data_IF_375573433648
#
_entry.id   IF_375573433648
#
_cell.length_a   1.000
_cell.length_b   1.000
_cell.length_c   1.000
_cell.angle_alpha   90.00
_cell.angle_beta   90.00
_cell.angle_gamma   90.00
#
_symmetry.space_group_name_H-M   'P 1'
#
loop_
_entity.id
_entity.type
_entity.pdbx_description
1 polymer ?
#
# COMPACT_ATOMS: atom_id res chain seq x y z
N UNK A 1 -6.16 -2.56 22.75
CA UNK A 1 -5.78 -1.90 21.08
C UNK A 1 -7.62 -1.71 20.69
N UNK A 2 -7.90 -0.75 20.04
CA UNK A 2 -9.03 -0.51 19.11
C UNK A 2 -8.64 -1.49 17.65
N UNK A 3 -10.09 -1.93 17.60
CA UNK A 3 -10.00 -2.64 16.55
C UNK A 3 -9.90 -1.61 15.33
N UNK A 4 -9.39 -2.31 14.35
CA UNK A 4 -8.69 -1.53 12.61
C UNK A 4 -9.64 -2.59 11.88
N UNK A 5 -10.50 -1.74 10.96
CA UNK A 5 -11.84 -1.84 9.97
C UNK A 5 -11.06 -1.44 8.90
N UNK A 6 -10.73 -2.84 7.89
CA UNK A 6 -10.04 -2.42 6.82
C UNK A 6 -11.36 -2.79 5.36
N UNK A 7 -11.08 -1.50 4.70
CA UNK A 7 -12.19 -1.79 3.51
C UNK A 7 -11.46 -1.37 2.43
N UNK A 8 -12.56 -0.91 1.48
CA UNK A 8 -12.57 -0.32 -0.05
C UNK A 8 -12.52 1.14 0.48
N UNK A 9 -11.50 2.20 -0.41
CA UNK A 9 -11.87 3.92 0.12
C UNK A 9 -13.01 3.64 -1.23
N UNK A 10 -13.93 4.83 -0.05
CA UNK A 10 -15.32 5.40 -0.24
C UNK A 10 -15.28 6.82 -0.47
N UNK A 11 -16.37 7.46 -1.26
CA UNK A 11 -16.12 8.83 -1.57
C UNK A 11 -15.81 9.71 -0.53
N UNK A 12 -16.31 9.65 0.63
CA UNK A 12 -16.19 10.40 1.60
C UNK A 12 -14.74 10.58 2.73
N UNK A 13 -13.92 9.26 1.84
CA UNK A 13 -12.89 8.57 2.26
C UNK A 13 -11.74 9.83 1.28
N UNK A 14 -11.85 10.15 0.62
CA UNK A 14 -10.92 10.97 -0.31
C UNK A 14 -10.08 11.92 0.27
N UNK A 15 -10.81 12.49 1.07
CA UNK A 15 -10.11 13.73 1.83
C UNK A 15 -8.88 13.45 3.03
N UNK A 16 -9.19 12.52 3.48
CA UNK A 16 -8.29 11.87 4.38
C UNK A 16 -6.99 10.84 3.86
N UNK A 17 -7.42 10.10 2.32
CA UNK A 17 -6.81 9.73 1.96
C UNK A 17 -5.69 10.05 1.22
N UNK A 18 -6.16 11.59 0.69
CA UNK A 18 -4.89 12.23 0.03
C UNK A 18 -4.22 12.44 1.05
N UNK A 19 -4.63 13.22 2.03
CA UNK A 19 -3.44 13.45 3.21
C UNK A 19 -2.53 12.58 3.03
N UNK A 20 -3.07 11.30 3.59
CA UNK A 20 -2.25 10.50 3.46
C UNK A 20 -1.29 9.90 2.67
N UNK A 21 -1.58 9.79 1.49
CA UNK A 21 -0.95 9.81 0.48
C UNK A 21 -0.03 10.73 0.15
N UNK A 22 -0.08 12.32 0.62
CA UNK A 22 0.75 13.46 0.68
C UNK A 22 1.95 13.24 1.50
N UNK A 23 1.40 12.29 2.86
CA UNK A 23 2.58 12.31 3.62
C UNK A 23 3.46 10.85 3.52
N UNK A 24 2.73 10.06 2.62
CA UNK A 24 3.56 8.97 1.92
C UNK A 24 4.52 10.07 0.89
N UNK A 25 4.55 10.51 0.12
CA UNK A 25 5.50 11.30 -0.82
C UNK A 25 6.38 12.22 0.04
N UNK A 26 6.03 13.15 0.49
CA UNK A 26 6.89 13.65 1.70
C UNK A 26 7.77 13.05 2.55
N UNK A 27 7.34 11.82 3.00
CA UNK A 27 8.14 10.32 3.02
C UNK A 27 9.80 10.08 2.57
N UNK A 28 8.86 10.58 1.17
CA UNK A 28 10.22 9.78 -0.14
C UNK A 28 10.28 10.50 -0.87
N UNK A 29 10.58 12.25 -0.15
CA UNK A 29 11.17 13.59 -0.76
C UNK A 29 10.78 14.18 -1.58
N UNK A 30 9.62 14.10 -2.19
CA UNK A 30 8.51 14.35 -2.92
C UNK A 30 7.19 15.81 -1.92
N UNK A 31 7.84 16.34 -1.24
CA UNK A 31 6.55 17.41 -0.47
C UNK A 31 5.53 17.56 -1.64
N UNK A 32 5.74 18.40 -2.51
CA UNK A 32 5.01 18.46 -3.55
C UNK A 32 4.58 17.57 -4.84
N UNK A 33 2.99 16.82 -5.14
CA UNK A 33 2.19 16.43 -5.66
C UNK A 33 1.48 16.95 -6.29
N UNK A 34 1.59 16.94 -7.38
CA UNK A 34 0.49 18.03 -8.65
C UNK A 34 -0.98 17.42 -8.01
N UNK A 35 -2.08 18.33 -7.85
CA UNK A 35 -3.34 18.33 -7.35
C UNK A 35 -3.49 17.01 -8.80
N UNK A 36 -3.67 17.37 -9.98
CA UNK A 36 -4.19 16.05 -11.16
C UNK A 36 -3.47 14.69 -10.82
N UNK A 37 -2.53 14.60 -10.28
CA UNK A 37 -1.81 13.22 -10.07
C UNK A 37 -2.74 12.86 -8.67
N UNK A 38 -3.34 13.73 -7.62
CA UNK A 38 -4.09 12.58 -6.85
C UNK A 38 -5.28 12.40 -7.08
N UNK A 39 -5.75 13.00 -7.91
CA UNK A 39 -7.09 13.06 -9.01
C UNK A 39 -7.44 12.03 -9.68
N UNK A 40 -6.37 11.81 -10.98
CA UNK A 40 -6.14 10.53 -11.66
C UNK A 40 -6.16 8.88 -10.69
N UNK A 41 -4.72 9.22 -9.91
CA UNK A 41 -5.03 7.54 -8.68
C UNK A 41 -6.32 7.55 -8.21
N UNK A 42 -6.96 8.60 -7.81
CA UNK A 42 -8.56 8.45 -7.08
C UNK A 42 -9.82 7.55 -8.26
N UNK A 43 -9.32 8.25 -9.41
CA UNK A 43 -10.19 7.61 -10.39
C UNK A 43 -9.72 6.22 -11.13
N UNK A 44 -9.00 5.96 -10.86
CA UNK A 44 -8.44 4.72 -10.93
C UNK A 44 -8.77 3.83 -9.74
N UNK A 45 -8.53 4.20 -8.64
CA UNK A 45 -9.40 3.52 -7.44
C UNK A 45 -10.87 2.84 -7.98
N UNK A 46 -11.58 4.16 -8.53
CA UNK A 46 -12.81 3.72 -8.44
C UNK A 46 -13.29 2.81 -9.65
N UNK A 47 -12.75 2.60 -10.42
CA UNK A 47 -12.50 2.19 -11.58
C UNK A 47 -12.06 0.69 -11.06
N UNK A 48 -11.20 0.30 -10.22
CA UNK A 48 -10.99 -0.98 -9.06
C UNK A 48 -10.14 -2.37 -10.41
N UNK A 49 -9.71 -1.73 -11.30
CA UNK A 49 -9.41 -2.67 -12.73
C UNK A 49 -7.84 -2.80 -13.02
N UNK A 50 -7.27 -1.82 -12.90
CA UNK A 50 -5.34 -1.91 -13.26
C UNK A 50 -4.64 -1.84 -11.57
N UNK A 51 -5.45 -1.23 -10.74
CA UNK A 51 -4.94 -0.59 -9.59
C UNK A 51 -5.87 -0.86 -8.50
N UNK A 52 -5.71 -1.34 -7.41
CA UNK A 52 -6.78 -0.88 -6.18
C UNK A 52 -6.28 -0.49 -5.33
N UNK A 53 -6.96 -0.04 -4.35
CA UNK A 53 -6.62 0.40 -3.01
C UNK A 53 -7.41 -0.01 -1.57
N UNK A 54 -6.90 0.25 -0.58
CA UNK A 54 -7.71 -0.57 0.88
C UNK A 54 -7.13 0.78 1.98
N UNK A 55 -8.22 0.76 2.34
CA UNK A 55 -8.10 1.68 3.91
C UNK A 55 -8.20 0.83 5.60
N UNK A 56 -7.55 1.17 6.24
CA UNK A 56 -7.32 1.02 7.30
C UNK A 56 -8.23 2.16 8.70
N UNK A 57 -9.13 2.00 9.15
CA UNK A 57 -9.65 2.67 10.13
C UNK A 57 -9.60 2.13 11.79
N UNK A 58 -9.44 3.40 11.98
CA UNK A 58 -9.32 3.09 13.45
C UNK A 58 -10.51 4.06 14.21
N UNK A 59 -11.19 3.81 15.04
CA UNK A 59 -12.24 4.52 15.41
C UNK A 59 -13.45 5.39 14.64
N UNK A 60 -13.35 4.85 13.49
CA UNK A 60 -13.81 6.05 12.09
C UNK A 60 -13.03 6.60 11.07
N UNK A 61 -11.77 6.69 11.59
CA UNK A 61 -10.61 7.72 10.97
C UNK A 61 -9.73 6.95 10.09
N UNK A 62 -9.65 7.40 9.00
CA UNK A 62 -8.45 6.58 8.19
C UNK A 62 -7.10 6.94 8.62
N UNK A 63 -6.92 5.60 9.41
CA UNK A 63 -5.06 5.58 9.73
C UNK A 63 -4.02 4.96 8.60
N UNK A 64 -4.54 4.22 7.70
CA UNK A 64 -3.49 3.81 6.71
C UNK A 64 -4.07 3.65 5.48
N UNK A 65 -3.14 3.42 4.29
CA UNK A 65 -3.58 2.98 2.86
C UNK A 65 -2.70 1.94 2.39
N UNK A 66 -3.34 1.45 1.53
CA UNK A 66 -2.39 0.36 0.87
C UNK A 66 -2.70 0.81 -0.98
N UNK A 67 -1.89 0.55 -1.89
CA UNK A 67 -2.12 0.23 -3.15
C UNK A 67 -1.52 -0.87 -3.89
N UNK A 68 -1.94 -1.84 -4.50
CA UNK A 68 -1.62 -2.87 -5.53
C UNK A 68 -2.02 -3.11 -6.60
N UNK A 69 -1.53 -3.86 -7.39
CA UNK A 69 -1.83 -4.33 -8.35
C UNK A 69 -1.26 -5.61 -9.00
N UNK A 70 -2.38 -6.03 -9.93
CA UNK A 70 -1.58 -7.65 -10.06
C UNK A 70 -1.41 -7.15 -11.78
N UNK A 71 0.37 -7.60 -12.04
CA UNK A 71 0.70 -8.56 -13.30
C UNK A 71 1.21 -9.48 -13.93
N UNK A 72 1.00 -10.14 -15.03
CA UNK A 72 1.53 -11.30 -15.30
C UNK A 72 3.03 -11.57 -14.94
N UNK A 73 2.98 -12.82 -15.41
CA UNK A 73 4.24 -13.32 -14.75
C UNK A 73 4.78 -14.35 -15.97
N UNK A 74 5.73 -14.62 -16.54
CA UNK A 74 6.28 -15.84 -17.52
C UNK A 74 6.39 -17.09 -16.56
N UNK A 75 6.83 -16.83 -15.23
CA UNK A 75 6.72 -18.24 -14.83
C UNK A 75 6.33 -19.16 -13.68
N UNK A 76 5.17 -18.04 -13.56
CA UNK A 76 4.15 -18.21 -12.39
C UNK A 76 2.63 -17.60 -12.99
N UNK A 77 1.98 -17.91 -12.06
CA UNK A 77 0.40 -17.53 -12.02
C UNK A 77 0.69 -15.96 -11.91
N UNK A 78 -0.18 -15.31 -12.45
CA UNK A 78 -0.50 -13.92 -11.38
C UNK A 78 0.70 -13.28 -10.75
N UNK A 79 1.46 -12.22 -10.49
CA UNK A 79 1.64 -11.55 -9.00
C UNK A 79 0.91 -10.55 -8.65
N UNK A 80 0.91 -9.95 -7.58
CA UNK A 80 0.62 -9.23 -7.10
C UNK A 80 1.54 -8.17 -6.74
N UNK A 81 1.68 -6.88 -6.44
CA UNK A 81 2.63 -5.58 -6.11
C UNK A 81 2.32 -4.82 -6.01
N UNK A 82 2.64 -4.65 -3.88
CA UNK A 82 2.34 -4.11 -3.35
C UNK A 82 2.87 -2.69 -3.39
N UNK A 83 2.35 -1.64 -4.34
CA UNK A 83 3.11 -0.73 -4.30
C UNK A 83 3.34 0.52 -3.23
N UNK A 84 2.76 0.67 -2.99
CA UNK A 84 2.38 2.12 -2.10
C UNK A 84 1.51 1.33 -0.41
N UNK A 85 2.71 1.95 0.34
CA UNK A 85 1.73 1.65 1.67
C UNK A 85 2.30 2.40 2.59
N UNK A 86 1.05 3.11 3.81
CA UNK A 86 1.44 4.53 4.72
C UNK A 86 0.61 3.92 5.52
N UNK A 87 1.29 4.51 6.95
CA UNK A 87 0.71 4.37 8.09
C UNK A 87 0.49 5.95 8.49
N UNK A 88 -0.66 6.43 8.74
CA UNK A 88 -0.66 7.65 9.59
C UNK A 88 0.31 7.61 10.86
N UNK A 89 1.48 9.03 11.12
CA UNK A 89 2.55 8.96 12.37
C UNK A 89 1.48 8.96 13.75
N UNK A 90 0.60 9.22 13.78
CA UNK A 90 -0.15 9.51 15.08
C UNK A 90 -0.41 7.61 15.26
N UNK A 91 -0.84 6.95 14.20
CA UNK A 91 -1.48 5.55 14.59
C UNK A 91 -0.36 4.70 14.22
N UNK A 92 1.22 4.71 14.05
CA UNK A 92 2.07 3.79 14.29
C UNK A 92 2.07 2.71 15.33
N UNK A 93 2.85 1.55 15.06
CA UNK A 93 3.04 0.73 16.63
C UNK A 93 1.82 0.35 16.90
N UNK A 94 0.49 0.32 15.98
CA UNK A 94 -0.61 -0.46 16.33
C UNK A 94 -1.16 -1.27 15.24
N UNK A 95 -0.68 -1.70 14.78
CA UNK A 95 -0.51 -3.38 13.48
C UNK A 95 -1.33 -2.56 12.41
N UNK A 96 -1.43 -1.46 12.31
CA UNK A 96 -2.05 -1.33 10.88
C UNK A 96 -1.21 -1.65 9.13
N UNK A 97 -0.29 -1.37 9.21
CA UNK A 97 0.66 -1.86 8.11
C UNK A 97 0.38 -3.43 8.01
N UNK A 98 0.22 -4.30 9.21
CA UNK A 98 0.24 -5.81 9.00
C UNK A 98 -1.16 -6.11 8.79
N UNK A 99 -1.76 -5.37 9.10
CA UNK A 99 -3.11 -5.94 9.07
C UNK A 99 -3.37 -5.22 7.20
N UNK A 100 -3.14 -4.48 6.76
CA UNK A 100 -2.99 -3.97 5.16
C UNK A 100 -2.78 -4.60 4.66
N UNK A 101 -1.55 -5.30 5.04
CA UNK A 101 -0.67 -6.43 4.05
C UNK A 101 -1.24 -7.95 4.31
N UNK A 102 -1.85 -8.16 5.81
CA UNK A 102 -2.92 -9.14 5.85
C UNK A 102 -4.00 -9.06 4.68
N UNK A 103 -4.59 -8.50 4.16
CA UNK A 103 -5.62 -7.78 3.36
C UNK A 103 -5.49 -8.10 2.02
N UNK A 104 -4.44 -7.48 2.02
CA UNK A 104 -3.54 -7.47 0.15
C UNK A 104 -3.52 -9.22 -0.09
N UNK A 105 -2.95 -9.93 0.83
CA UNK A 105 -2.84 -11.29 0.61
C UNK A 105 -3.97 -11.84 0.67
N UNK A 106 -4.73 -12.10 1.69
CA UNK A 106 -6.11 -12.52 1.62
C UNK A 106 -6.74 -12.15 -0.02
N UNK A 107 -6.97 -10.89 -0.36
CA UNK A 107 -7.15 -10.56 -1.76
C UNK A 107 -6.51 -10.88 -3.02
N UNK A 108 -5.62 -11.63 -3.10
CA UNK A 108 -4.40 -11.80 -3.65
C UNK A 108 -4.36 -13.36 -3.61
N UNK A 109 -4.98 -13.89 -2.90
CA UNK A 109 -5.30 -15.30 -2.75
C UNK A 109 -6.55 -15.58 -3.82
N UNK A 110 -7.51 -14.80 -3.05
CA UNK A 110 -8.27 -15.01 -4.50
C UNK A 110 -8.77 -15.03 -5.52
N UNK A 111 -7.69 -13.89 -5.84
CA UNK A 111 -7.35 -14.04 -7.19
C UNK A 111 -6.66 -15.34 -7.72
N UNK A 112 -6.18 -16.03 -7.41
CA UNK A 112 -5.07 -16.40 -7.70
C UNK A 112 -3.55 -16.45 -8.12
N UNK A 113 -3.37 -15.53 -7.32
CA UNK A 113 -2.08 -15.04 -7.62
C UNK A 113 -0.95 -16.05 -7.27
N UNK A 114 0.25 -16.26 -7.42
CA UNK A 114 1.33 -16.58 -6.95
C UNK A 114 1.97 -16.25 -5.95
N UNK A 115 2.39 -14.95 -5.25
CA UNK A 115 2.64 -14.43 -4.40
C UNK A 115 2.64 -12.73 -4.34
N UNK A 116 3.17 -12.11 -3.39
CA UNK A 116 2.48 -10.95 -3.21
C UNK A 116 4.10 -10.09 -3.01
N UNK A 117 4.46 -9.03 -3.23
CA UNK A 117 5.48 -8.52 -3.22
C UNK A 117 6.02 -7.14 -3.15
N UNK A 118 6.66 -6.50 -2.60
CA UNK A 118 6.89 -5.03 -2.29
C UNK A 118 8.64 -4.72 -2.48
N UNK A 119 8.77 -3.32 -2.55
CA UNK A 119 10.45 -3.10 -2.05
C UNK A 119 9.95 -1.99 -1.33
N UNK A 120 11.51 -1.89 -0.47
CA UNK A 120 11.70 -0.51 0.68
C UNK A 120 13.00 -0.50 0.77
N UNK A 121 13.45 0.53 0.75
CA UNK A 121 14.60 1.28 1.18
C UNK A 121 15.27 0.26 2.26
N UNK A 122 16.45 -0.48 1.84
CA UNK A 122 17.00 -1.23 2.35
C UNK A 122 17.74 -0.75 4.39
N UNK A 123 17.85 1.05 4.55
CA UNK A 123 18.33 1.50 5.30
C UNK A 123 16.41 1.68 6.00
N UNK A 124 15.69 1.39 5.89
CA UNK A 124 14.17 1.81 6.38
C UNK A 124 14.31 0.59 7.34
N UNK A 125 14.78 1.00 8.35
CA UNK A 125 15.04 -0.24 9.65
C UNK A 125 13.70 -0.61 10.14
N UNK A 126 12.94 0.76 10.49
CA UNK A 126 11.54 0.61 11.37
C UNK A 126 10.66 -0.37 10.60
N UNK A 127 10.26 -0.26 9.06
CA UNK A 127 9.52 -1.19 8.47
C UNK A 127 10.23 -2.20 8.18
N UNK A 128 11.26 -2.85 8.25
CA UNK A 128 11.69 -4.15 7.98
C UNK A 128 11.99 -4.82 8.74
N UNK A 129 11.60 -4.37 10.04
CA UNK A 129 11.47 -5.12 11.44
C UNK A 129 9.90 -5.87 11.20
N UNK A 130 8.39 -4.73 10.74
CA UNK A 130 7.26 -5.96 9.86
C UNK A 130 7.79 -6.51 9.00
N UNK A 131 8.53 -6.05 8.16
CA UNK A 131 8.17 -6.93 6.92
C UNK A 131 8.91 -8.39 6.84
N UNK A 132 10.15 -8.42 7.99
CA UNK A 132 10.96 -9.78 8.00
C UNK A 132 10.20 -10.47 8.84
N UNK A 133 8.90 -10.22 9.61
CA UNK A 133 8.49 -10.82 10.55
C UNK A 133 7.20 -11.40 9.53
N UNK A 134 6.86 -11.09 8.63
CA UNK A 134 5.41 -11.25 7.66
C UNK A 134 5.83 -12.01 6.19
N UNK A 135 7.15 -12.03 5.36
CA UNK A 135 7.72 -12.21 4.34
C UNK A 135 9.08 -12.41 4.37
N UNK A 136 9.46 -12.82 3.61
CA UNK A 136 11.30 -13.23 3.07
C UNK A 136 11.99 -12.34 2.28
N UNK A 137 12.81 -11.60 2.95
CA UNK A 137 13.36 -10.60 1.78
C UNK A 137 14.80 -11.62 0.64
N UNK A 138 14.59 -11.88 -0.33
CA UNK A 138 14.87 -13.13 -1.07
C UNK A 138 16.14 -12.45 -1.83
N UNK A 139 16.63 -11.19 -1.15
CA UNK A 139 17.77 -10.36 -1.78
C UNK A 139 17.69 -10.36 -3.55
N UNK A 140 17.13 -9.62 -3.77
CA UNK A 140 16.80 -8.43 -5.10
C UNK A 140 16.92 -7.90 -4.92
N UNK A 141 17.79 -6.55 -5.70
CA UNK A 141 18.16 -5.08 -5.68
C UNK A 141 17.47 -4.50 -6.86
N UNK A 142 16.78 -3.15 -6.52
CA UNK A 142 16.26 -2.59 -8.12
C UNK A 142 17.20 -2.07 -8.75
N UNK A 143 17.39 -2.01 -9.91
CA UNK A 143 17.83 -0.87 -10.64
C UNK A 143 16.50 -0.29 -11.70
N UNK A 144 16.65 1.34 -11.39
CA UNK A 144 16.18 2.13 -12.07
C UNK A 144 16.75 3.07 -13.34
N UNK A 145 16.25 3.57 -14.21
CA UNK A 145 16.62 4.62 -15.35
C UNK A 145 15.28 5.49 -15.22
N UNK A 146 15.41 6.73 -14.71
CA UNK A 146 14.59 7.44 -15.09
C UNK A 146 14.64 8.36 -16.45
N UNK A 147 13.04 8.08 -16.93
CA UNK A 147 12.82 8.39 -18.41
C UNK A 147 12.30 10.04 -18.24
#
# INVERSE_FOLDING_TARGET
MPPISIGRLETPDRASWEQLFAGYHAFYGRPYWPQEKYDEAWRRFEQDDEIHARGASIDGRLAGIVHFLVHASTTSAHVCYLQDLFTAPEARGQGVAGALIAEVVRWAREQGCARVYWLTQSDNETARRLYDQVADNRGFIQYTIQL
#
